data_IF_483441583106
#
_entry.id   IF_483441583106
#
_cell.length_a   1.000
_cell.length_b   1.000
_cell.length_c   1.000
_cell.angle_alpha   90.00
_cell.angle_beta   90.00
_cell.angle_gamma   90.00
#
_symmetry.space_group_name_H-M   'P 1'
#
loop_
_entity.id
_entity.type
_entity.pdbx_description
1 polymer ?
#
# COMPACT_ATOMS: atom_id res chain seq x y z
N UNK A 1 -14.65 1.12 -22.44
CA UNK A 1 -15.23 0.24 -21.38
C UNK A 1 -14.30 -0.96 -21.43
N UNK A 2 -13.04 -1.68 -21.91
CA UNK A 2 -12.17 -2.29 -21.69
C UNK A 2 -11.26 -2.21 -20.32
N UNK A 3 -11.83 -1.01 -19.48
CA UNK A 3 -10.89 -0.91 -18.50
C UNK A 3 -11.58 -1.40 -17.23
N UNK A 4 -13.24 -0.68 -17.12
CA UNK A 4 -14.12 -1.36 -16.17
C UNK A 4 -14.33 -2.93 -16.21
N UNK A 5 -14.36 -3.53 -17.88
CA UNK A 5 -14.09 -5.04 -17.33
C UNK A 5 -13.15 -5.46 -16.19
N UNK A 6 -11.68 -5.16 -16.78
CA UNK A 6 -10.72 -5.50 -16.25
C UNK A 6 -10.77 -5.07 -14.81
N UNK A 7 -11.27 -3.96 -13.81
CA UNK A 7 -11.59 -3.31 -12.62
C UNK A 7 -12.72 -2.49 -12.06
N UNK A 8 -13.73 -3.50 -11.93
CA UNK A 8 -14.85 -2.95 -11.69
C UNK A 8 -15.31 -2.04 -11.00
N UNK A 9 -14.33 -2.31 -9.87
CA UNK A 9 -14.14 -1.10 -8.70
C UNK A 9 -13.99 0.16 -8.98
N UNK A 10 -13.15 0.27 -10.03
CA UNK A 10 -12.96 1.72 -10.50
C UNK A 10 -13.80 2.52 -10.39
N UNK A 11 -15.17 1.81 -10.92
CA UNK A 11 -16.45 2.70 -11.55
C UNK A 11 -16.94 2.94 -10.19
N UNK A 12 -16.44 2.74 -8.82
CA UNK A 12 -17.11 3.00 -7.84
C UNK A 12 -16.38 4.52 -6.95
N UNK A 13 -15.50 4.90 -7.52
CA UNK A 13 -14.68 5.96 -7.30
C UNK A 13 -15.61 6.99 -7.68
N UNK A 14 -15.34 7.87 -6.48
CA UNK A 14 -16.12 9.23 -6.13
C UNK A 14 -15.01 10.60 -6.91
N UNK A 15 -13.98 10.13 -7.04
CA UNK A 15 -12.90 11.10 -7.84
C UNK A 15 -13.38 12.95 -7.40
N UNK A 16 -13.32 13.29 -6.03
CA UNK A 16 -13.46 14.05 -5.29
C UNK A 16 -15.00 14.94 -5.28
N UNK A 17 -15.56 14.29 -6.44
CA UNK A 17 -17.14 14.69 -6.65
C UNK A 17 -18.10 14.51 -5.20
N UNK A 18 -17.83 13.33 -4.51
CA UNK A 18 -18.53 12.85 -3.25
C UNK A 18 -19.60 11.86 -3.92
N UNK A 19 -19.78 12.15 -5.34
CA UNK A 19 -20.39 11.25 -5.62
C UNK A 19 -19.72 9.36 -6.51
N UNK A 20 -20.65 8.29 -6.06
CA UNK A 20 -20.27 7.55 -7.19
C UNK A 20 -20.50 7.30 -8.34
N UNK A 21 -19.10 6.86 -8.79
CA UNK A 21 -19.13 7.06 -10.20
C UNK A 21 -18.19 8.63 -10.78
N UNK A 22 -18.38 9.41 -9.87
CA UNK A 22 -17.50 10.66 -10.42
C UNK A 22 -16.13 10.32 -10.94
N UNK A 23 -15.45 9.26 -10.77
CA UNK A 23 -14.56 8.87 -11.81
C UNK A 23 -14.66 8.31 -12.94
N UNK A 24 -15.73 7.49 -13.19
CA UNK A 24 -16.37 7.33 -14.60
C UNK A 24 -17.04 8.69 -15.48
N UNK A 25 -17.65 9.33 -14.74
CA UNK A 25 -17.65 11.15 -15.65
C UNK A 25 -16.60 11.35 -16.31
N UNK A 26 -15.62 11.57 -14.72
CA UNK A 26 -14.30 12.14 -15.38
C UNK A 26 -13.78 10.92 -16.77
N UNK A 27 -14.00 10.12 -16.74
CA UNK A 27 -13.36 9.57 -18.28
C UNK A 27 -13.61 9.67 -19.05
N UNK A 28 -15.38 9.94 -19.03
CA UNK A 28 -16.11 10.42 -20.30
C UNK A 28 -15.59 12.03 -20.73
N UNK A 29 -15.36 12.58 -19.69
CA UNK A 29 -14.79 14.06 -19.96
C UNK A 29 -13.49 14.12 -20.39
N UNK A 30 -13.34 12.96 -20.54
CA UNK A 30 -11.80 12.96 -20.76
C UNK A 30 -10.59 13.65 -19.14
N UNK A 31 -9.76 13.07 -19.50
CA UNK A 31 -8.34 12.98 -18.10
C UNK A 31 -7.30 12.96 -18.35
N UNK A 32 -6.26 13.04 -17.24
CA UNK A 32 -4.95 12.53 -17.56
C UNK A 32 -4.69 11.15 -17.38
N UNK A 33 -3.41 10.49 -17.74
CA UNK A 33 -2.99 9.67 -17.94
C UNK A 33 -2.53 9.02 -16.56
N UNK A 34 -2.34 10.08 -15.60
CA UNK A 34 -1.59 10.06 -14.14
C UNK A 34 -2.55 9.68 -13.46
N UNK A 35 -3.72 10.72 -13.85
CA UNK A 35 -5.62 10.52 -12.57
C UNK A 35 -5.87 9.15 -13.24
N UNK A 36 -5.36 8.52 -14.22
CA UNK A 36 -6.37 7.30 -14.23
C UNK A 36 -5.18 6.15 -13.80
N UNK A 37 -4.19 6.56 -13.36
CA UNK A 37 -3.28 5.50 -12.57
C UNK A 37 -3.57 5.38 -11.22
N UNK A 38 -3.78 6.72 -11.11
CA UNK A 38 -3.98 6.62 -9.46
C UNK A 38 -5.39 6.62 -8.87
N UNK A 39 -6.26 6.15 -9.73
CA UNK A 39 -7.50 5.36 -9.19
C UNK A 39 -7.16 3.94 -9.71
N UNK A 40 -6.23 3.68 -10.82
CA UNK A 40 -5.84 2.23 -10.35
C UNK A 40 -5.46 1.75 -9.61
N UNK A 41 -4.45 2.26 -9.02
CA UNK A 41 -3.11 2.12 -8.22
C UNK A 41 -4.41 2.09 -6.96
N UNK A 42 -5.33 2.66 -6.65
CA UNK A 42 -6.11 2.76 -5.41
C UNK A 42 -6.68 1.40 -5.51
N UNK A 43 -7.34 1.16 -6.60
CA UNK A 43 -8.35 -0.03 -6.96
C UNK A 43 -7.71 -1.21 -6.53
N UNK A 44 -5.89 -1.18 -6.84
CA UNK A 44 -5.38 -2.64 -7.09
C UNK A 44 -5.10 -3.32 -5.19
N UNK A 45 -4.54 -1.49 -4.61
CA UNK A 45 -4.37 -2.06 -3.53
C UNK A 45 -5.93 -2.54 -2.74
N UNK A 46 -6.76 -1.95 -2.92
CA UNK A 46 -8.10 -2.48 -2.42
C UNK A 46 -8.75 -3.93 -2.95
N UNK A 47 -8.01 -4.66 -3.88
CA UNK A 47 -8.39 -5.82 -4.44
C UNK A 47 -7.46 -6.89 -4.05
N UNK A 48 -6.34 -5.91 -3.43
CA UNK A 48 -5.15 -7.37 -2.27
C UNK A 48 -5.43 -7.10 -1.23
N UNK A 49 -7.03 -6.58 -0.81
CA UNK A 49 -7.44 -6.83 0.39
C UNK A 49 -6.85 -5.27 1.15
N UNK A 50 -6.39 -4.47 1.01
CA UNK A 50 -6.49 -2.93 2.01
C UNK A 50 -7.44 -1.62 1.50
N UNK A 51 -7.15 -1.19 2.49
CA UNK A 51 -8.79 -0.23 2.62
C UNK A 51 -8.00 1.42 2.53
N UNK A 52 -7.62 1.77 1.10
CA UNK A 52 -7.34 2.79 0.65
C UNK A 52 -8.06 3.62 -0.13
N UNK A 53 -8.50 5.01 -0.03
CA UNK A 53 -8.87 5.79 -0.68
C UNK A 53 -9.16 7.51 -1.39
N UNK A 54 -7.63 7.88 -1.32
CA UNK A 54 -7.15 9.28 -1.28
C UNK A 54 -5.62 9.45 -2.15
N UNK A 55 -6.22 9.99 -3.38
CA UNK A 55 -5.23 10.16 -4.33
C UNK A 55 -5.05 11.81 -4.78
N UNK A 56 -4.12 12.04 -5.56
CA UNK A 56 -3.90 13.55 -5.91
C UNK A 56 -3.05 13.28 -7.36
N UNK A 57 -3.39 13.84 -8.01
CA UNK A 57 -2.63 13.64 -9.34
C UNK A 57 -2.21 15.29 -9.74
N UNK A 58 -0.99 15.81 -10.56
CA UNK A 58 -0.44 17.06 -10.61
C UNK A 58 0.36 17.20 -11.99
N UNK A 59 0.26 18.08 -12.62
CA UNK A 59 1.10 18.15 -13.67
C UNK A 59 2.24 18.45 -13.34
N UNK A 60 3.77 18.40 -13.98
CA UNK A 60 4.73 18.64 -13.65
C UNK A 60 4.50 19.98 -14.42
N UNK A 61 4.06 19.90 -15.86
CA UNK A 61 4.82 21.00 -16.65
C UNK A 61 4.65 20.99 -18.00
N UNK A 62 5.47 19.18 -17.94
CA UNK A 62 5.77 19.17 -19.05
C UNK A 62 4.83 18.03 -19.60
N UNK A 63 4.88 17.47 -20.77
CA UNK A 63 3.54 17.04 -21.48
C UNK A 63 3.89 15.27 -20.92
N UNK A 64 2.81 14.96 -20.78
CA UNK A 64 3.09 13.54 -20.61
C UNK A 64 3.35 12.93 -19.22
N UNK A 65 4.09 14.31 -18.13
CA UNK A 65 4.49 13.90 -16.85
C UNK A 65 3.41 14.27 -15.88
N UNK A 66 3.43 13.46 -14.75
CA UNK A 66 2.38 13.87 -13.66
C UNK A 66 3.68 13.27 -12.18
N UNK A 67 2.91 14.24 -11.44
CA UNK A 67 3.27 13.64 -10.00
C UNK A 67 1.44 12.79 -9.06
N UNK A 68 1.83 11.69 -9.28
CA UNK A 68 0.40 11.03 -8.33
C UNK A 68 1.08 10.69 -7.15
N UNK A 69 -0.11 11.03 -6.01
CA UNK A 69 0.31 10.69 -4.92
C UNK A 69 -0.81 10.02 -4.11
N UNK A 70 -1.00 9.02 -3.70
CA UNK A 70 -1.88 7.84 -3.47
C UNK A 70 -1.61 7.73 -1.80
N UNK A 71 -2.53 7.18 -1.55
CA UNK A 71 -2.54 6.38 0.02
C UNK A 71 -2.43 4.67 0.07
N UNK A 72 -1.25 4.34 1.13
CA UNK A 72 -1.00 3.27 0.94
C UNK A 72 -1.21 2.63 2.59
N UNK A 73 -1.82 1.23 2.87
CA UNK A 73 -1.56 0.73 4.07
C UNK A 73 0.02 0.07 3.95
N UNK A 74 0.61 -0.60 2.93
CA UNK A 74 2.01 -1.31 3.30
C UNK A 74 2.62 -0.62 2.34
N UNK A 75 3.69 -0.41 1.81
CA UNK A 75 4.89 0.58 1.45
C UNK A 75 4.66 -0.41 0.16
N UNK A 76 5.20 -1.62 0.42
CA UNK A 76 5.60 -2.62 -0.82
C UNK A 76 4.88 -2.81 -1.73
N UNK A 77 3.40 -3.04 -0.74
CA UNK A 77 2.31 -3.16 -1.70
C UNK A 77 1.55 -1.77 -2.21
N UNK A 78 1.74 -0.94 -2.02
CA UNK A 78 1.49 0.77 -2.82
C UNK A 78 2.08 0.88 -3.82
N UNK A 79 3.94 0.30 -3.52
CA UNK A 79 4.83 0.74 -4.47
C UNK A 79 4.22 0.13 -5.90
N UNK A 80 3.90 -1.46 -5.43
CA UNK A 80 3.98 -2.53 -7.12
C UNK A 80 2.28 -1.93 -7.53
N UNK A 81 1.37 -1.92 -6.51
CA UNK A 81 0.01 -1.25 -7.51
C UNK A 81 1.03 -0.17 -8.02
N UNK A 82 1.23 1.10 -8.22
CA UNK A 82 1.87 2.45 -8.46
C UNK A 82 2.47 1.54 -10.09
N UNK A 83 3.16 0.75 -9.81
CA UNK A 83 3.95 0.18 -11.33
C UNK A 83 2.84 -0.33 -11.91
N UNK A 84 1.79 -1.41 -11.15
CA UNK A 84 1.07 -2.25 -11.80
C UNK A 84 0.53 -0.93 -12.34
N UNK A 85 -0.21 -0.17 -11.99
CA UNK A 85 -1.78 1.13 -12.70
C UNK A 85 -0.50 1.46 -13.75
N UNK A 86 0.58 1.65 -13.84
CA UNK A 86 1.09 2.51 -15.02
C UNK A 86 1.43 1.26 -16.47
N UNK A 87 2.01 0.44 -15.77
CA UNK A 87 2.05 -0.63 -17.21
C UNK A 87 0.49 -0.98 -17.48
N UNK A 88 -0.27 -1.18 -16.89
CA UNK A 88 -1.95 -1.40 -17.56
C UNK A 88 -2.67 0.14 -18.35
N UNK A 89 -2.20 1.02 -17.40
CA UNK A 89 -2.65 2.74 -18.45
C UNK A 89 -1.44 2.65 -19.82
N UNK A 90 -0.25 2.63 -19.67
CA UNK A 90 0.13 2.22 -21.31
C UNK A 90 -0.39 1.26 -22.07
N UNK A 91 -0.07 0.08 -21.38
CA UNK A 91 -0.84 -1.47 -22.28
C UNK A 91 -2.37 -1.06 -22.93
N UNK A 92 -2.98 -0.53 -22.03
CA UNK A 92 -4.52 0.38 -22.32
C UNK A 92 -4.49 1.03 -23.49
N UNK A 93 -3.32 2.07 -23.98
CA UNK A 93 -3.23 3.00 -24.37
C UNK A 93 -2.16 2.70 -25.98
N UNK A 94 -1.42 1.86 -25.75
CA UNK A 94 -0.48 1.23 -26.67
C UNK A 94 -0.80 0.22 -27.68
N UNK A 95 -2.46 -0.52 -27.05
CA UNK A 95 -2.95 -1.40 -27.12
C UNK A 95 -1.90 -2.84 -27.87
N UNK A 96 -0.46 -2.58 -26.80
CA UNK A 96 -0.02 -4.00 -27.14
C UNK A 96 -0.46 -5.41 -26.54
N UNK A 97 -0.03 -6.23 -27.08
CA UNK A 97 -0.48 -7.65 -26.70
C UNK A 97 0.15 -8.03 -25.74
N UNK A 98 0.21 -9.02 -24.89
CA UNK A 98 1.02 -9.62 -24.27
C UNK A 98 0.41 -9.42 -22.64
N UNK A 99 0.00 -8.39 -22.31
CA UNK A 99 -0.67 -8.24 -20.83
C UNK A 99 -1.39 -8.77 -19.96
N UNK A 100 -0.60 -9.97 -19.34
CA UNK A 100 -1.51 -11.06 -18.21
C UNK A 100 -1.76 -9.88 -17.07
N UNK A 101 -3.11 -9.30 -17.26
CA UNK A 101 -3.38 -8.56 -15.97
C UNK A 101 -3.92 -9.51 -14.89
N UNK A 102 -4.22 -10.71 -15.16
CA UNK A 102 -4.71 -11.56 -13.93
C UNK A 102 -3.64 -12.12 -12.88
N UNK A 103 -2.69 -12.67 -14.14
CA UNK A 103 -1.45 -12.87 -13.29
C UNK A 103 -0.73 -12.04 -12.49
N UNK A 104 -0.59 -10.71 -13.09
CA UNK A 104 0.16 -9.23 -12.03
C UNK A 104 -1.05 -8.95 -10.76
N UNK A 105 -1.79 -8.68 -10.93
CA UNK A 105 -2.96 -9.02 -9.58
C UNK A 105 -3.14 -9.83 -8.93
N UNK A 106 -2.74 -11.10 -9.44
CA UNK A 106 -2.26 -12.24 -8.17
C UNK A 106 -0.90 -12.16 -7.48
N UNK A 107 -0.08 -11.69 -8.43
CA UNK A 107 1.08 -11.58 -7.83
C UNK A 107 1.27 -10.43 -6.47
N UNK A 108 0.25 -9.57 -6.92
CA UNK A 108 0.44 -8.26 -5.95
C UNK A 108 -0.27 -8.70 -5.04
N UNK A 109 -1.69 -9.45 -4.67
CA UNK A 109 -2.35 -10.27 -4.00
C UNK A 109 -1.31 -10.99 -2.78
N UNK A 110 -0.65 -11.98 -3.55
CA UNK A 110 0.33 -12.82 -2.96
C UNK A 110 1.37 -11.71 -2.18
N UNK A 111 1.88 -10.30 -2.71
CA UNK A 111 2.78 -9.53 -1.99
C UNK A 111 2.00 -8.91 -1.03
N UNK A 112 0.56 -8.58 -0.70
CA UNK A 112 -0.13 -8.09 -0.05
C UNK A 112 -0.15 -8.90 1.11
N UNK A 113 -0.82 -10.29 1.02
CA UNK A 113 -0.42 -11.39 1.71
C UNK A 113 0.65 -11.63 2.57
N UNK A 114 1.87 -11.64 1.97
CA UNK A 114 3.08 -11.97 2.53
C UNK A 114 3.11 -10.75 3.32
N UNK A 115 3.01 -9.12 3.55
CA UNK A 115 3.36 -7.96 3.83
C UNK A 115 2.44 -8.20 5.08
N UNK A 116 0.87 -8.74 5.25
CA UNK A 116 0.25 -8.66 5.97
C UNK A 116 0.30 -8.55 7.48
N UNK A 117 0.69 -8.18 8.35
CA UNK A 117 0.86 -8.33 9.96
C UNK A 117 -0.40 -9.66 10.01
N UNK A 118 -0.05 -10.99 11.43
CA UNK A 118 -0.64 -11.64 11.79
C UNK A 118 -1.79 -10.75 12.80
N UNK A 119 -2.86 -11.61 13.02
CA UNK A 119 -4.04 -10.75 13.82
C UNK A 119 -3.93 -10.19 14.57
N UNK A 120 -3.18 -11.08 15.63
CA UNK A 120 -2.61 -10.02 17.38
C UNK A 120 -1.94 -9.25 16.92
N UNK A 121 -0.80 -8.99 15.69
CA UNK A 121 0.17 -7.82 16.07
C UNK A 121 -0.96 -7.17 15.17
N UNK A 122 -1.89 -6.82 14.42
CA UNK A 122 -2.46 -6.15 13.70
C UNK A 122 -3.76 -5.17 14.96
N UNK A 123 -3.86 -6.33 15.53
CA UNK A 123 -5.17 -5.82 16.72
C UNK A 123 -4.39 -5.01 18.01
N UNK A 124 -2.80 -5.40 18.05
CA UNK A 124 -2.35 -3.80 19.04
C UNK A 124 -1.51 -2.77 17.94
N UNK A 125 -2.00 -2.44 16.60
CA UNK A 125 -1.75 -1.97 15.72
C UNK A 125 -2.74 -0.99 16.01
N UNK A 126 -3.97 -1.48 15.41
CA UNK A 126 -5.32 -0.75 15.80
C UNK A 126 -5.39 0.08 16.40
N UNK A 127 -5.25 -0.88 17.95
CA UNK A 127 -5.50 -0.21 19.25
C UNK A 127 -4.43 1.19 19.55
N UNK A 128 -3.26 1.02 18.90
CA UNK A 128 -2.30 2.06 18.90
C UNK A 128 -2.74 3.32 17.93
N UNK A 129 -3.71 3.20 17.07
CA UNK A 129 -3.94 3.78 16.39
C UNK A 129 -4.91 4.68 16.69
N UNK A 130 -5.91 3.90 17.00
CA UNK A 130 -7.23 4.78 18.12
C UNK A 130 -6.81 5.77 19.05
N UNK A 131 -5.56 5.30 19.30
CA UNK A 131 -5.08 5.92 20.96
C UNK A 131 -4.17 7.39 20.34
N UNK A 132 -3.79 7.51 18.74
CA UNK A 132 -2.90 8.68 18.13
C UNK A 132 -1.33 7.92 18.13
N UNK A 133 -1.22 6.66 18.52
CA UNK A 133 0.50 6.38 19.13
C UNK A 133 1.00 5.90 17.58
N UNK A 134 1.65 6.45 16.86
CA UNK A 134 2.89 6.31 16.09
C UNK A 134 3.37 5.14 15.75
N UNK A 135 3.15 3.92 14.92
CA UNK A 135 3.58 2.81 14.50
C UNK A 135 4.71 2.92 13.29
N UNK A 136 5.94 2.20 13.19
CA UNK A 136 6.81 1.79 12.48
C UNK A 136 6.98 0.47 12.23
N UNK A 137 6.50 -0.28 11.21
CA UNK A 137 7.40 -1.66 11.02
C UNK A 137 9.18 -1.15 10.65
N UNK A 138 9.55 -2.44 11.29
CA UNK A 138 11.32 -2.27 11.28
C UNK A 138 11.65 -3.10 10.47
N UNK A 139 11.03 -4.07 9.89
CA UNK A 139 11.32 -5.03 9.29
C UNK A 139 10.54 -5.51 8.42
N UNK A 140 10.71 -6.75 7.35
CA UNK A 140 9.50 -7.24 6.34
C UNK A 140 8.90 -8.11 6.99
N UNK A 141 9.12 -8.41 8.36
CA UNK A 141 8.16 -9.96 9.50
C UNK A 141 7.37 -9.17 10.24
N UNK A 142 7.28 -8.91 11.73
CA UNK A 142 6.01 -8.29 12.56
C UNK A 142 7.01 -7.69 13.55
N UNK A 143 8.17 -7.32 12.75
CA UNK A 143 8.98 -6.10 14.31
C UNK A 143 8.31 -4.87 13.93
N UNK A 144 7.29 -4.27 14.99
CA UNK A 144 7.22 -2.96 15.26
C UNK A 144 7.79 -2.37 16.10
N UNK A 145 7.39 -1.03 15.97
CA UNK A 145 7.74 0.18 17.02
C UNK A 145 6.97 1.13 17.19
N UNK A 146 6.32 1.36 18.15
CA UNK A 146 5.08 2.15 18.48
C UNK A 146 5.59 3.20 19.63
N UNK A 147 4.90 4.75 18.91
CA UNK A 147 5.53 5.54 19.71
C UNK A 147 7.08 5.87 19.15
N UNK A 148 7.82 7.11 19.84
CA UNK A 148 8.56 7.60 19.71
C UNK A 148 9.54 8.02 20.49
N UNK A 149 10.89 8.30 20.86
CA UNK A 149 11.53 8.74 21.71
C UNK A 149 11.85 7.85 23.33
N UNK A 150 11.35 8.21 24.03
CA UNK A 150 12.03 7.94 25.54
C UNK A 150 10.42 7.04 25.99
N UNK A 151 9.51 6.87 24.84
CA UNK A 151 8.38 6.33 24.95
C UNK A 151 8.01 4.98 24.14
N UNK A 152 9.14 4.90 23.21
CA UNK A 152 8.78 3.66 22.40
C UNK A 152 9.34 2.50 22.72
N UNK A 153 8.58 1.54 22.05
CA UNK A 153 7.84 0.22 22.68
C UNK A 153 8.38 -0.20 21.51
N UNK A 154 8.83 -1.64 21.65
CA UNK A 154 9.24 -2.29 19.89
C UNK A 154 8.39 -4.06 20.29
N UNK A 155 7.66 -4.00 19.65
CA UNK A 155 7.24 -5.30 19.62
C UNK A 155 7.20 -6.28 18.57
N UNK A 156 7.58 -7.91 18.73
CA UNK A 156 7.57 -8.84 17.76
C UNK A 156 6.24 -9.77 17.73
N UNK A 157 5.69 -9.44 17.08
CA UNK A 157 4.42 -10.74 17.32
C UNK A 157 3.42 -10.34 18.78
N UNK A 158 3.05 -11.07 19.67
CA UNK A 158 2.56 -10.52 20.94
C UNK A 158 3.62 -10.40 21.75
N UNK A 159 5.09 -9.87 21.70
CA UNK A 159 6.33 -9.60 22.19
C UNK A 159 6.63 -8.71 22.49
N UNK A 160 7.06 -8.02 23.16
CA UNK A 160 7.23 -6.71 23.80
C UNK A 160 8.89 -7.01 24.07
N UNK A 161 9.47 -5.72 24.27
CA UNK A 161 10.82 -5.79 24.52
C UNK A 161 10.98 -5.80 26.01
N UNK A 162 10.15 -5.74 26.21
CA UNK A 162 10.45 -5.57 28.13
C UNK A 162 9.27 -7.50 28.85
N UNK A 163 9.31 -8.37 27.79
CA UNK A 163 8.98 -9.48 27.82
C UNK A 163 10.18 -10.39 27.98
N UNK A 164 11.27 -10.41 29.17
CA UNK A 164 12.33 -11.13 29.08
C UNK A 164 11.91 -12.48 28.98
N UNK A 165 10.97 -13.58 29.46
CA UNK A 165 11.35 -15.25 29.03
C UNK A 165 10.96 -15.35 27.86
N UNK A 166 11.14 -14.24 27.15
CA UNK A 166 10.55 -14.41 25.20
C UNK A 166 11.40 -14.17 25.05
N UNK A 167 12.30 -13.64 25.24
CA UNK A 167 13.60 -12.84 23.89
C UNK A 167 13.59 -13.90 23.01
N UNK A 168 13.58 -13.82 21.52
CA UNK A 168 14.00 -14.27 20.67
C UNK A 168 15.58 -14.88 20.87
N UNK A 169 16.08 -15.93 20.71
CA UNK A 169 17.56 -16.32 20.97
C UNK A 169 18.68 -15.58 20.03
N UNK A 170 18.33 -15.19 18.83
CA UNK A 170 18.99 -14.02 18.21
C UNK A 170 19.04 -12.59 18.46
N UNK A 171 18.36 -12.09 19.92
CA UNK A 171 18.96 -10.84 20.59
C UNK A 171 20.81 -10.64 21.13
N UNK A 172 21.40 -11.81 21.41
CA UNK A 172 22.44 -12.42 21.92
C UNK A 172 23.85 -12.37 21.20
N UNK A 173 23.56 -12.08 20.25
CA UNK A 173 24.82 -11.78 19.03
C UNK A 173 25.47 -10.57 19.40
N UNK A 174 24.83 -9.54 19.92
CA UNK A 174 25.33 -8.40 19.85
C UNK A 174 26.29 -7.99 21.58
N UNK A 175 26.76 -8.67 22.54
CA UNK A 175 27.38 -8.96 23.59
C UNK A 175 28.52 -9.43 23.57
N UNK A 176 29.16 -9.89 22.44
CA UNK A 176 30.38 -10.68 22.65
C UNK A 176 31.60 -9.82 21.84
N UNK A 177 31.47 -8.77 21.37
CA UNK A 177 32.80 -7.81 21.04
C UNK A 177 33.37 -6.77 21.93
N UNK A 178 33.31 -6.47 23.24
CA UNK A 178 33.81 -6.13 23.92
C UNK A 178 34.71 -6.32 25.25
N UNK A 179 35.64 -7.43 24.65
CA UNK A 179 36.64 -7.72 26.12
C UNK A 179 37.60 -8.44 25.14
N UNK A 180 38.70 -7.49 25.03
CA UNK A 180 39.93 -7.45 24.56
C UNK A 180 40.75 -6.23 24.27
#
# INVERSE_FOLDING_TARGET
RRRQEMLPGVGQHTCGTGRVGGFTDRLNEGTWAGHVAEHIALQLQREAGTEVGRGKTRSTGEPGQYHVVYTYAEGSVGSAAGRLAVRLVNHLVEAEDGFDFAAELEQLILLAERAAFGPSTQAILDEAALRDIPSIRLNDQSLVQLGHGIHQQRIRATMTSQTSSLQPAGGRSGMLLDQT
#
